data_IF_885745912085
#
_entry.id   IF_885745912085
#
_cell.length_a   1.000
_cell.length_b   1.000
_cell.length_c   1.000
_cell.angle_alpha   90.00
_cell.angle_beta   90.00
_cell.angle_gamma   90.00
#
_symmetry.space_group_name_H-M   'P 1'
#
loop_
_entity.id
_entity.type
_entity.pdbx_description
1 polymer ?
#
# COMPACT_ATOMS: atom_id res chain seq x y z
N UNK A 1 -10.05 -26.95 -22.82
CA UNK A 1 -9.26 -25.58 -22.72
C UNK A 1 -10.56 -24.60 -22.04
N UNK A 2 -10.82 -24.55 -20.57
CA UNK A 2 -11.72 -23.34 -21.13
C UNK A 2 -11.79 -22.01 -20.65
N UNK A 3 -11.49 -21.25 -21.93
CA UNK A 3 -11.50 -19.81 -21.47
C UNK A 3 -12.62 -19.64 -20.42
N UNK A 4 -12.02 -18.92 -19.49
CA UNK A 4 -12.25 -18.42 -17.74
C UNK A 4 -13.46 -17.37 -18.54
N UNK A 5 -14.74 -17.11 -18.39
CA UNK A 5 -15.21 -16.12 -18.42
C UNK A 5 -14.99 -15.03 -18.66
N UNK A 6 -14.57 -13.81 -20.02
CA UNK A 6 -13.89 -12.57 -19.63
C UNK A 6 -14.53 -11.65 -18.45
N UNK A 7 -15.96 -12.11 -17.54
CA UNK A 7 -16.46 -11.19 -16.77
C UNK A 7 -16.80 -11.80 -15.00
N UNK A 8 -15.82 -13.18 -14.71
CA UNK A 8 -15.32 -13.30 -13.32
C UNK A 8 -15.35 -12.78 -12.49
N UNK A 9 -14.73 -11.23 -12.76
CA UNK A 9 -14.31 -10.30 -11.77
C UNK A 9 -15.24 -9.08 -11.80
N UNK A 10 -16.62 -8.90 -12.54
CA UNK A 10 -17.31 -8.35 -12.50
C UNK A 10 -18.15 -8.23 -11.15
N UNK A 11 -18.78 -9.40 -10.93
CA UNK A 11 -19.57 -9.81 -9.31
C UNK A 11 -18.93 -9.30 -8.24
N UNK A 12 -17.79 -9.84 -8.47
CA UNK A 12 -16.70 -9.35 -6.85
C UNK A 12 -16.25 -7.98 -7.07
N UNK A 13 -16.02 -7.36 -8.17
CA UNK A 13 -15.91 -6.01 -8.41
C UNK A 13 -17.08 -5.12 -7.69
N UNK A 14 -18.58 -5.35 -8.51
CA UNK A 14 -19.46 -4.95 -7.99
C UNK A 14 -20.30 -5.25 -6.16
N UNK A 15 -20.19 -6.49 -6.05
CA UNK A 15 -19.81 -6.90 -4.34
C UNK A 15 -18.50 -5.55 -3.38
N UNK A 16 -17.44 -5.70 -3.95
CA UNK A 16 -16.00 -4.97 -3.27
C UNK A 16 -16.90 -3.57 -3.32
N UNK A 17 -16.82 -3.08 -4.26
CA UNK A 17 -17.20 -1.46 -4.63
C UNK A 17 -18.70 -1.17 -3.35
N UNK A 18 -19.64 -2.05 -3.85
CA UNK A 18 -20.60 -1.64 -2.78
C UNK A 18 -20.09 -1.92 -1.37
N UNK A 19 -19.37 -2.58 -1.04
CA UNK A 19 -18.63 -3.11 0.51
C UNK A 19 -18.37 -1.31 0.91
N UNK A 20 -17.07 -1.44 0.53
CA UNK A 20 -16.41 -0.29 0.23
C UNK A 20 -17.14 1.14 0.53
N UNK A 21 -18.30 1.26 -0.50
CA UNK A 21 -19.03 2.47 -0.73
C UNK A 21 -19.79 2.97 0.57
N UNK A 22 -20.27 1.34 1.31
CA UNK A 22 -20.80 1.44 2.55
C UNK A 22 -20.77 2.17 3.80
N UNK A 23 -19.21 1.83 3.56
CA UNK A 23 -18.05 2.38 4.68
C UNK A 23 -17.82 3.85 4.80
N UNK A 24 -17.94 4.01 3.10
CA UNK A 24 -17.19 5.49 2.59
C UNK A 24 -18.59 6.65 2.87
N UNK A 25 -19.35 6.13 2.39
CA UNK A 25 -20.70 7.16 2.39
C UNK A 25 -21.41 7.00 3.66
N UNK A 26 -21.23 6.11 4.66
CA UNK A 26 -22.42 6.43 5.90
C UNK A 26 -21.59 7.60 6.72
N UNK A 27 -20.24 8.34 6.65
CA UNK A 27 -20.43 9.50 7.44
C UNK A 27 -20.81 10.59 5.73
N UNK A 28 -21.41 11.84 6.67
CA UNK A 28 -21.00 13.27 5.75
C UNK A 28 -19.67 13.81 5.56
N UNK A 29 -18.73 13.10 6.31
CA UNK A 29 -17.30 13.72 6.41
C UNK A 29 -16.18 12.92 5.80
N UNK A 30 -15.31 13.00 5.73
CA UNK A 30 -14.36 12.33 4.98
C UNK A 30 -13.03 11.41 6.13
N UNK A 31 -13.00 10.99 5.70
CA UNK A 31 -11.84 9.88 6.47
C UNK A 31 -10.39 10.44 6.85
N UNK A 32 -10.31 11.06 7.74
CA UNK A 32 -8.83 11.83 7.94
C UNK A 32 -8.99 13.43 7.61
N UNK A 33 -7.93 14.11 7.87
CA UNK A 33 -8.55 15.43 7.66
C UNK A 33 -7.57 15.81 6.25
N UNK A 34 -6.29 14.81 5.69
CA UNK A 34 -5.94 15.39 4.68
C UNK A 34 -6.71 15.44 3.21
N UNK A 35 -7.26 14.68 3.69
CA UNK A 35 -8.50 14.55 2.21
C UNK A 35 -9.32 15.49 1.69
N UNK A 36 -9.32 16.75 2.45
CA UNK A 36 -9.63 17.95 2.21
C UNK A 36 -8.81 18.60 1.66
N UNK A 37 -7.48 18.77 2.08
CA UNK A 37 -6.48 19.87 1.15
C UNK A 37 -6.15 18.78 -0.32
N UNK A 38 -6.13 17.80 -0.35
CA UNK A 38 -5.62 17.32 -1.83
C UNK A 38 -6.78 17.28 -2.69
N UNK A 39 -8.08 17.02 -2.48
CA UNK A 39 -9.19 17.38 -3.66
C UNK A 39 -9.13 18.68 -3.65
N UNK A 40 -8.98 19.89 -2.45
CA UNK A 40 -8.99 20.89 -2.47
C UNK A 40 -7.82 21.57 -3.85
N UNK A 41 -6.41 20.71 -3.63
CA UNK A 41 -5.39 21.37 -4.21
C UNK A 41 -5.10 20.68 -5.67
N UNK A 42 -5.91 20.03 -5.93
CA UNK A 42 -6.29 19.25 -7.36
C UNK A 42 -7.11 20.04 -7.85
N UNK A 43 -7.93 20.83 -7.21
CA UNK A 43 -8.86 21.48 -8.22
C UNK A 43 -7.84 23.14 -8.42
N UNK A 44 -7.34 23.46 -7.50
CA UNK A 44 -6.72 24.54 -7.50
C UNK A 44 -5.07 24.11 -9.25
N UNK A 45 -4.75 23.00 -8.75
CA UNK A 45 -3.99 22.79 -9.96
C UNK A 45 -4.59 22.42 -11.54
N UNK A 46 -5.48 22.08 -11.09
CA UNK A 46 -6.36 22.25 -12.77
C UNK A 46 -6.84 23.70 -13.06
N UNK A 47 -7.19 24.59 -12.34
CA UNK A 47 -7.13 26.22 -12.64
C UNK A 47 -5.85 26.94 -12.86
N UNK A 48 -4.80 26.65 -11.76
CA UNK A 48 -3.30 27.40 -12.04
C UNK A 48 -2.31 26.81 -12.43
N UNK A 49 -2.41 25.78 -12.69
CA UNK A 49 -1.33 24.83 -12.90
C UNK A 49 -0.23 24.20 -11.18
N UNK A 50 0.91 24.58 -11.69
CA UNK A 50 1.91 24.00 -10.73
C UNK A 50 2.24 25.39 -9.94
N UNK A 51 1.82 24.91 -8.61
CA UNK A 51 1.95 25.79 -7.39
C UNK A 51 3.68 25.86 -7.23
N UNK A 52 4.76 26.60 -7.03
CA UNK A 52 6.09 26.77 -6.23
C UNK A 52 6.03 27.29 -5.17
N UNK A 53 5.25 27.89 -4.77
CA UNK A 53 4.70 28.49 -3.36
C UNK A 53 3.39 28.62 -2.95
N UNK A 54 3.59 27.63 -1.37
CA UNK A 54 2.42 27.48 -1.21
C UNK A 54 1.87 28.78 0.01
N UNK A 55 1.10 29.73 -0.15
CA UNK A 55 1.37 31.08 1.25
C UNK A 55 0.45 30.89 2.21
N UNK A 56 -0.67 29.41 1.77
CA UNK A 56 -1.57 29.11 3.09
C UNK A 56 -0.86 28.47 4.24
N UNK A 57 0.13 27.85 3.66
CA UNK A 57 1.47 26.89 5.14
C UNK A 57 2.12 28.01 5.35
N UNK A 58 1.87 29.35 5.44
CA UNK A 58 2.79 30.49 6.17
C UNK A 58 4.01 30.02 7.09
N UNK A 59 4.16 29.14 7.90
CA UNK A 59 4.45 28.64 9.10
C UNK A 59 5.76 27.50 8.86
N UNK A 60 5.20 27.41 7.64
CA UNK A 60 6.73 26.08 6.94
C UNK A 60 7.37 26.33 5.99
N UNK A 61 8.21 25.69 5.60
CA UNK A 61 9.13 25.72 4.50
C UNK A 61 8.35 25.79 3.08
N UNK A 62 7.00 25.45 2.50
CA UNK A 62 5.65 25.45 1.94
C UNK A 62 5.60 26.54 1.21
N UNK A 63 5.33 27.72 2.26
CA UNK A 63 5.22 29.38 1.82
C UNK A 63 6.06 29.51 0.81
N UNK A 64 7.63 29.28 0.86
CA UNK A 64 8.28 29.53 -0.09
C UNK A 64 8.81 28.63 -1.13
N UNK A 65 8.97 27.60 -0.49
CA UNK A 65 9.66 26.60 -1.53
C UNK A 65 8.62 25.20 -1.28
N UNK A 66 7.81 25.70 -2.29
CA UNK A 66 6.59 24.15 -1.98
C UNK A 66 7.44 23.14 -3.23
N UNK A 67 7.17 22.00 -2.76
CA UNK A 67 7.45 20.79 -3.21
C UNK A 67 6.70 19.77 -3.59
N UNK A 68 5.63 19.62 -4.52
CA UNK A 68 4.33 19.08 -4.36
C UNK A 68 5.04 17.34 -4.35
N UNK A 69 5.09 16.62 -3.38
CA UNK A 69 5.58 15.27 -3.40
C UNK A 69 4.84 14.53 -3.89
N UNK A 70 3.28 14.62 -4.48
CA UNK A 70 2.00 13.54 -4.36
C UNK A 70 2.06 14.21 -6.01
N UNK A 71 2.77 14.82 -6.50
CA UNK A 71 2.45 15.06 -7.99
C UNK A 71 1.46 14.48 -8.99
N UNK A 72 2.31 13.24 -9.15
CA UNK A 72 0.92 12.19 -10.30
C UNK A 72 -0.41 12.14 -9.26
N UNK A 73 -0.70 12.11 -8.02
CA UNK A 73 -2.11 11.45 -7.64
C UNK A 73 -2.68 12.56 -7.53
N UNK A 74 -2.22 13.89 -7.70
CA UNK A 74 -3.14 15.58 -7.48
C UNK A 74 -3.60 15.18 -9.05
N UNK A 75 -2.71 15.00 -10.04
CA UNK A 75 -2.87 14.94 -11.27
C UNK A 75 -3.85 14.33 -11.47
N UNK A 76 -4.02 12.66 -10.92
CA UNK A 76 -5.18 11.51 -11.05
C UNK A 76 -6.42 11.94 -10.35
N UNK A 77 -6.50 12.93 -9.39
CA UNK A 77 -7.39 13.30 -8.21
C UNK A 77 -8.11 14.69 -9.19
N UNK A 78 -7.70 15.25 -10.40
CA UNK A 78 -8.86 16.12 -10.98
C UNK A 78 -9.92 15.91 -11.22
N UNK A 79 -10.12 14.60 -12.09
CA UNK A 79 -11.59 14.48 -12.55
C UNK A 79 -12.37 14.44 -11.49
N UNK A 80 -11.56 13.75 -10.36
CA UNK A 80 -13.08 13.88 -8.96
C UNK A 80 -13.03 15.45 -8.08
N UNK A 81 -12.16 16.38 -8.48
CA UNK A 81 -12.03 17.79 -8.12
C UNK A 81 -13.21 18.80 -9.11
N UNK A 82 -13.28 17.96 -10.21
CA UNK A 82 -14.81 18.43 -10.65
C UNK A 82 -16.15 18.70 -10.34
N UNK A 83 -16.72 17.98 -9.12
CA UNK A 83 -17.76 17.30 -8.80
C UNK A 83 -18.19 18.92 -7.74
N UNK A 84 -19.14 18.85 -7.94
CA UNK A 84 -20.02 20.45 -6.84
C UNK A 84 -19.42 20.21 -5.51
N UNK A 85 -20.11 18.76 -5.05
CA UNK A 85 -19.64 18.33 -3.63
C UNK A 85 -17.95 17.72 -3.58
N UNK A 86 -17.19 18.47 -3.55
CA UNK A 86 -15.55 17.89 -3.13
C UNK A 86 -15.27 17.18 -1.92
N UNK A 87 -16.42 16.89 -1.00
CA UNK A 87 -16.22 15.52 -0.40
C UNK A 87 -16.84 14.15 -1.11
N UNK A 88 -17.86 14.54 -1.42
CA UNK A 88 -18.14 12.99 -2.65
C UNK A 88 -17.27 13.26 -3.85
N UNK A 89 -16.53 14.04 -4.19
CA UNK A 89 -15.54 13.94 -5.33
C UNK A 89 -13.86 13.36 -4.80
N UNK A 90 -13.88 13.37 -3.19
CA UNK A 90 -12.57 12.36 -2.66
C UNK A 90 -13.42 11.38 -2.19
N UNK A 91 -14.33 11.10 -1.45
CA UNK A 91 -14.70 9.42 -1.26
C UNK A 91 -15.16 9.05 -2.97
N UNK A 92 -15.61 9.11 -3.88
CA UNK A 92 -15.00 8.53 -5.35
C UNK A 92 -13.33 8.70 -5.87
N UNK A 93 -12.98 9.47 -5.18
CA UNK A 93 -11.28 8.90 -5.56
C UNK A 93 -10.79 8.47 -4.71
N UNK A 94 -11.43 8.17 -3.26
CA UNK A 94 -10.72 6.88 -2.06
C UNK A 94 -11.10 5.41 -2.81
N UNK A 95 -12.32 5.50 -3.44
CA UNK A 95 -13.27 4.07 -3.97
C UNK A 95 -12.27 3.51 -5.20
N UNK A 96 -12.13 4.30 -6.18
CA UNK A 96 -11.16 4.47 -7.30
C UNK A 96 -9.95 3.70 -6.81
N UNK A 97 -9.04 4.44 -6.01
CA UNK A 97 -7.79 4.22 -6.06
C UNK A 97 -7.91 2.65 -5.23
N UNK A 98 -8.52 2.73 -3.70
CA UNK A 98 -8.77 0.96 -3.06
C UNK A 98 -9.66 0.06 -4.42
N UNK A 99 -10.31 -0.18 -5.36
CA UNK A 99 -10.64 -0.62 -6.16
C UNK A 99 -9.36 -0.83 -7.26
N UNK A 100 -8.41 -0.04 -7.31
CA UNK A 100 -7.52 -0.07 -8.01
C UNK A 100 -6.43 -1.22 -7.74
N UNK A 101 -6.39 -0.75 -6.19
CA UNK A 101 -5.09 -2.14 -5.73
C UNK A 101 -6.34 -3.71 -5.47
N UNK A 102 -7.36 -3.51 -5.54
CA UNK A 102 -8.17 -5.03 -5.13
C UNK A 102 -7.73 -5.39 -6.34
N UNK A 103 -8.40 -4.71 -8.00
CA UNK A 103 -7.98 -5.29 -9.07
C UNK A 103 -6.98 -5.58 -9.21
N UNK A 104 -5.53 -4.91 -9.07
CA UNK A 104 -4.65 -5.64 -9.17
C UNK A 104 -3.80 -6.84 -8.40
N UNK A 105 -4.12 -7.13 -7.61
CA UNK A 105 -4.10 -7.98 -6.34
C UNK A 105 -5.24 -9.11 -7.17
N UNK A 106 -6.45 -9.22 -7.53
CA UNK A 106 -7.12 -10.39 -8.21
C UNK A 106 -6.35 -10.59 -9.95
N UNK A 107 -5.44 -9.48 -10.60
CA UNK A 107 -5.12 -9.89 -11.96
C UNK A 107 -4.16 -10.90 -11.42
N UNK A 108 -3.09 -10.80 -10.54
CA UNK A 108 -1.96 -11.19 -9.78
C UNK A 108 -2.62 -12.81 -9.23
N UNK A 109 -3.20 -12.52 -8.93
CA UNK A 109 -3.79 -14.21 -8.12
C UNK A 109 -4.51 -15.00 -8.91
N UNK A 110 -5.16 -14.57 -9.99
CA UNK A 110 -5.74 -15.18 -11.11
C UNK A 110 -4.75 -15.34 -12.44
N UNK A 111 -3.17 -14.48 -11.93
CA UNK A 111 -2.40 -15.19 -13.13
C UNK A 111 -1.64 -16.21 -12.67
N UNK A 112 -1.57 -16.67 -11.45
CA UNK A 112 -0.87 -17.52 -10.09
C UNK A 112 -1.87 -18.40 -10.33
N UNK A 113 -3.26 -18.89 -10.78
CA UNK A 113 -4.10 -19.20 -10.69
C UNK A 113 -4.55 -19.72 -9.12
N UNK A 114 -4.52 -18.70 -8.46
CA UNK A 114 -5.11 -18.77 -6.68
C UNK A 114 -6.85 -19.41 -6.95
N UNK A 115 -6.97 -20.16 -6.54
CA UNK A 115 -8.54 -20.73 -5.89
C UNK A 115 -9.36 -19.50 -4.97
N UNK A 116 -10.53 -19.46 -5.02
CA UNK A 116 -11.14 -18.42 -4.03
C UNK A 116 -10.84 -17.18 -3.93
N UNK A 117 -10.60 -16.59 -5.12
CA UNK A 117 -10.16 -15.34 -4.93
C UNK A 117 -10.96 -13.96 -4.14
N UNK A 118 -12.08 -14.51 -4.05
CA UNK A 118 -13.27 -13.85 -3.61
C UNK A 118 -13.01 -13.96 -1.56
N UNK A 119 -12.36 -15.12 -1.29
CA UNK A 119 -11.98 -15.23 0.37
C UNK A 119 -10.44 -14.54 0.74
N UNK A 120 -9.92 -14.31 -0.05
CA UNK A 120 -8.70 -13.93 0.05
C UNK A 120 -8.67 -11.81 -0.57
N UNK A 121 -9.75 -11.78 -1.36
CA UNK A 121 -10.54 -10.36 -0.94
C UNK A 121 -11.05 -9.73 0.56
N UNK A 122 -11.77 -10.59 0.67
CA UNK A 122 -12.58 -10.80 1.99
C UNK A 122 -11.62 -10.34 3.31
N UNK A 123 -10.20 -11.27 3.11
CA UNK A 123 -9.21 -11.48 3.88
C UNK A 123 -8.40 -10.00 4.18
N UNK A 124 -8.45 -9.67 2.99
CA UNK A 124 -7.50 -7.92 2.63
C UNK A 124 -8.47 -7.38 3.00
N UNK A 125 -9.62 -6.70 3.15
CA UNK A 125 -10.39 -5.77 3.43
C UNK A 125 -11.05 -6.41 4.88
N UNK A 126 -11.78 -7.21 5.31
CA UNK A 126 -11.77 -7.49 6.65
C UNK A 126 -11.04 -8.08 7.14
N UNK A 127 -9.49 -8.24 7.36
CA UNK A 127 -8.38 -8.93 8.11
C UNK A 127 -8.29 -8.39 9.10
N UNK A 128 -8.29 -6.76 8.97
CA UNK A 128 -7.67 -5.62 9.70
C UNK A 128 -8.75 -4.60 9.28
N UNK A 129 -9.23 -3.73 10.28
CA UNK A 129 -9.93 -2.87 10.44
C UNK A 129 -9.18 -1.47 10.23
N UNK A 130 -7.79 -1.38 10.90
CA UNK A 130 -6.71 -0.77 10.92
C UNK A 130 -6.60 -0.14 9.14
N UNK A 131 -6.11 -0.80 8.32
CA UNK A 131 -5.93 -1.46 7.07
C UNK A 131 -6.97 -0.80 6.47
N UNK A 132 -8.60 -1.14 6.32
CA UNK A 132 -9.59 -0.53 6.10
C UNK A 132 -9.90 0.64 6.31
N UNK A 133 -9.28 1.28 7.53
CA UNK A 133 -9.21 2.69 7.64
C UNK A 133 -8.65 3.36 6.64
N UNK A 134 -7.71 2.94 6.71
CA UNK A 134 -6.21 3.26 5.86
C UNK A 134 -6.80 3.42 4.17
N UNK A 135 -6.92 2.26 3.74
CA UNK A 135 -7.60 2.23 2.05
C UNK A 135 -8.19 2.90 1.94
N UNK A 136 -9.11 3.50 2.77
CA UNK A 136 -10.38 4.14 2.67
C UNK A 136 -10.34 5.88 2.66
N UNK A 137 -9.26 6.15 3.78
CA UNK A 137 -8.71 7.68 3.64
C UNK A 137 -8.21 7.92 2.30
N UNK A 138 -9.10 8.81 1.60
CA UNK A 138 -8.59 9.59 0.22
C UNK A 138 -7.50 10.66 0.29
N UNK A 139 -6.27 9.54 0.10
CA UNK A 139 -4.93 9.74 0.87
C UNK A 139 -4.12 9.14 0.03
N UNK A 140 -2.66 10.06 -0.53
CA UNK A 140 -1.71 9.21 -2.00
C UNK A 140 -1.25 8.47 -1.57
N UNK A 141 -1.25 7.74 -0.46
CA UNK A 141 -0.61 6.35 0.12
C UNK A 141 -1.58 5.18 -0.16
N UNK A 142 -2.60 5.52 -0.93
CA UNK A 142 -3.32 4.38 -1.39
C UNK A 142 -2.31 4.02 -3.36
N UNK A 143 -2.40 5.34 -3.61
CA UNK A 143 -1.62 4.80 -4.97
C UNK A 143 0.24 4.54 -4.67
N UNK A 144 0.66 5.20 -3.79
CA UNK A 144 1.74 4.76 -2.86
C UNK A 144 1.91 3.47 -2.74
N UNK A 145 1.00 2.51 -2.21
CA UNK A 145 0.55 0.81 -2.34
C UNK A 145 0.37 0.07 -3.14
N UNK A 146 -0.28 0.73 -4.80
CA UNK A 146 -0.20 0.67 -5.84
C UNK A 146 0.92 0.06 -6.43
N UNK A 147 1.57 1.18 -6.76
CA UNK A 147 3.14 1.40 -7.07
C UNK A 147 3.67 0.50 -6.39
N UNK A 148 4.00 0.03 -5.18
CA UNK A 148 4.70 -0.98 -4.06
C UNK A 148 4.30 -2.17 -4.88
N UNK A 149 3.08 -2.24 -4.64
CA UNK A 149 2.60 -3.69 -5.26
C UNK A 149 3.15 -3.97 -6.40
N UNK A 150 2.75 -3.10 -7.55
CA UNK A 150 3.43 -3.38 -8.83
C UNK A 150 4.85 -3.53 -9.02
N UNK A 151 5.73 -2.76 -8.26
CA UNK A 151 7.52 -2.95 -8.18
C UNK A 151 7.43 -4.14 -7.87
N UNK A 152 7.01 -4.67 -6.72
CA UNK A 152 7.09 -6.27 -5.64
C UNK A 152 6.75 -6.94 -7.07
N UNK A 153 5.80 -7.14 -7.80
CA UNK A 153 5.30 -8.18 -8.35
C UNK A 153 6.35 -7.71 -10.01
N UNK A 154 7.20 -6.79 -10.54
CA UNK A 154 7.87 -6.87 -11.47
C UNK A 154 9.09 -6.82 -10.96
N UNK A 155 9.38 -7.09 -9.51
CA UNK A 155 10.60 -7.92 -9.15
C UNK A 155 10.62 -9.01 -9.37
N UNK A 156 9.48 -9.69 -8.74
CA UNK A 156 9.25 -10.94 -8.40
C UNK A 156 9.00 -11.83 -9.76
N UNK A 157 8.52 -10.95 -10.81
CA UNK A 157 8.61 -11.86 -11.77
C UNK A 157 9.43 -11.16 -13.19
N UNK A 158 10.52 -10.62 -12.95
CA UNK A 158 11.59 -9.98 -13.15
C UNK A 158 11.36 -9.77 -14.58
N UNK A 159 10.32 -8.42 -14.72
CA UNK A 159 9.98 -7.65 -15.55
C UNK A 159 10.31 -5.98 -15.22
N UNK A 160 11.60 -6.33 -15.89
CA UNK A 160 12.94 -4.68 -15.86
C UNK A 160 12.25 -3.59 -16.43
N UNK A 161 11.29 -3.47 -17.46
CA UNK A 161 11.26 -2.33 -17.96
C UNK A 161 9.93 -1.94 -16.97
N UNK A 162 9.23 -2.97 -16.61
CA UNK A 162 8.14 -2.73 -15.62
C UNK A 162 8.49 -2.07 -14.11
N UNK A 163 9.12 -2.76 -13.67
CA UNK A 163 10.18 -1.81 -12.65
C UNK A 163 11.05 -0.85 -13.04
N UNK A 164 11.23 -0.82 -13.77
CA UNK A 164 12.13 0.61 -14.33
C UNK A 164 10.88 1.64 -14.22
N UNK A 165 9.92 1.65 -15.16
CA UNK A 165 8.94 2.83 -15.01
C UNK A 165 7.82 2.90 -13.81
N UNK A 166 7.65 1.96 -13.26
CA UNK A 166 6.91 1.85 -11.59
C UNK A 166 7.96 2.29 -10.54
N UNK A 167 9.83 2.43 -10.80
CA UNK A 167 10.57 3.27 -9.90
C UNK A 167 10.81 4.44 -10.45
N UNK A 168 10.73 5.05 -11.79
CA UNK A 168 10.90 6.17 -12.09
C UNK A 168 9.02 6.73 -12.00
N UNK A 169 8.45 6.54 -11.84
CA UNK A 169 7.25 7.31 -11.55
C UNK A 169 6.22 7.84 -10.03
N UNK A 170 7.10 6.34 -8.78
CA UNK A 170 6.80 6.42 -8.08
C UNK A 170 7.17 7.91 -6.79
N UNK A 171 7.98 8.63 -7.65
CA UNK A 171 8.82 9.35 -6.39
C UNK A 171 7.22 10.45 -6.90
N UNK A 172 6.61 10.49 -7.88
CA UNK A 172 6.01 11.59 -8.50
C UNK A 172 4.25 11.13 -7.77
N UNK A 173 4.37 9.58 -7.65
CA UNK A 173 3.12 9.30 -7.16
C UNK A 173 3.05 9.59 -5.48
N UNK A 174 3.88 9.32 -4.80
CA UNK A 174 4.15 9.79 -3.27
C UNK A 174 5.36 9.23 -2.54
N UNK A 175 5.63 9.97 -1.45
CA UNK A 175 7.06 10.01 -0.85
C UNK A 175 7.84 8.45 -0.67
N UNK A 176 6.63 7.18 -0.41
CA UNK A 176 7.12 5.92 0.15
C UNK A 176 7.79 5.58 -1.13
N UNK A 177 8.07 5.83 -2.15
CA UNK A 177 9.23 5.66 -3.24
C UNK A 177 10.09 4.59 -3.13
N UNK A 178 11.05 5.25 -2.01
CA UNK A 178 12.34 4.82 -1.41
C UNK A 178 12.02 3.65 -1.37
N UNK A 179 11.00 2.88 -0.82
CA UNK A 179 10.53 0.96 -0.08
C UNK A 179 10.94 0.21 -1.78
N UNK A 180 11.05 0.85 -2.84
CA UNK A 180 11.30 -0.50 -3.64
C UNK A 180 12.66 -0.65 -4.03
N UNK A 181 13.37 0.51 -3.54
CA UNK A 181 14.53 0.38 -3.64
C UNK A 181 15.46 -0.75 -2.40
N UNK A 182 14.77 -0.56 -1.12
CA UNK A 182 15.55 -1.53 0.10
C UNK A 182 15.02 -2.66 -0.46
N UNK A 183 13.66 -3.12 -0.97
CA UNK A 183 13.18 -4.32 -1.09
C UNK A 183 13.90 -4.81 -2.70
N UNK A 184 14.19 -4.19 -3.53
CA UNK A 184 14.83 -4.42 -4.78
C UNK A 184 16.57 -5.09 -4.28
N UNK A 185 16.78 -4.73 -3.40
CA UNK A 185 18.50 -4.90 -2.95
C UNK A 185 18.16 -6.39 -2.27
N UNK A 186 16.80 -6.20 -1.12
CA UNK A 186 16.68 -7.32 -0.17
C UNK A 186 16.18 -8.58 -1.68
N UNK A 187 15.49 -8.30 -2.30
CA UNK A 187 16.04 -9.26 -3.28
C UNK A 187 16.54 -10.19 -3.99
N UNK A 188 17.34 -8.77 -4.21
CA UNK A 188 18.59 -9.05 -5.22
C UNK A 188 19.31 -10.02 -4.70
N UNK A 189 19.58 -9.71 -3.21
CA UNK A 189 20.41 -10.46 -2.09
C UNK A 189 19.97 -11.81 -1.83
N UNK A 190 18.73 -12.31 -1.55
CA UNK A 190 18.42 -13.23 -1.58
C UNK A 190 18.57 -14.07 -2.85
N UNK A 191 18.01 -13.59 -4.17
CA UNK A 191 18.72 -14.45 -5.31
C UNK A 191 20.02 -14.21 -5.40
N UNK A 192 21.07 -13.80 -4.80
CA UNK A 192 22.40 -14.11 -4.69
C UNK A 192 23.15 -15.28 -4.16
N UNK A 193 22.02 -15.27 -2.75
CA UNK A 193 22.20 -16.55 -1.95
C UNK A 193 22.54 -17.45 -2.78
N UNK A 194 20.98 -17.64 -3.07
CA UNK A 194 19.97 -18.69 -3.72
C UNK A 194 21.12 -19.03 -5.19
N UNK A 195 21.04 -18.57 -6.07
CA UNK A 195 21.81 -18.78 -7.41
C UNK A 195 23.37 -18.98 -6.90
N UNK A 196 23.67 -18.59 -5.66
CA UNK A 196 25.66 -18.56 -5.59
C UNK A 196 26.32 -17.56 -6.68
N UNK A 197 25.33 -16.92 -6.83
CA UNK A 197 26.24 -15.88 -8.45
C UNK A 197 25.69 -14.01 -7.45
N UNK A 198 26.03 -13.01 -7.96
CA UNK A 198 26.34 -11.84 -7.59
C UNK A 198 25.17 -11.33 -8.53
N UNK A 199 23.71 -11.00 -7.59
CA UNK A 199 22.79 -10.93 -8.76
C UNK A 199 22.57 -8.76 -8.49
N UNK A 200 22.82 -8.17 -9.06
CA UNK A 200 22.62 -6.36 -8.60
C UNK A 200 21.46 -5.61 -9.50
N UNK A 201 21.32 -6.36 -10.74
CA UNK A 201 20.11 -6.29 -11.88
C UNK A 201 19.19 -5.50 -11.56
N UNK A 202 18.03 -6.02 -10.26
CA UNK A 202 16.78 -5.76 -9.97
C UNK A 202 17.16 -4.41 -9.45
N UNK A 203 18.19 -4.10 -8.12
CA UNK A 203 18.80 -3.07 -7.53
C UNK A 203 19.04 -1.81 -8.46
N UNK A 204 20.08 -2.44 -9.37
CA UNK A 204 20.02 -1.02 -10.35
C UNK A 204 19.53 -0.41 -11.34
N UNK A 205 18.39 -1.19 -11.54
CA UNK A 205 17.13 -0.75 -12.19
C UNK A 205 16.32 0.09 -11.27
N UNK A 206 16.12 -0.28 -10.24
CA UNK A 206 15.21 0.23 -8.93
C UNK A 206 15.76 1.51 -8.95
N UNK A 207 17.38 1.55 -8.23
CA UNK A 207 17.82 3.09 -8.08
C UNK A 207 17.74 3.83 -9.14
N UNK A 208 17.99 3.05 -10.59
CA UNK A 208 18.05 3.98 -11.70
C UNK A 208 16.68 4.64 -12.20
N UNK A 209 15.77 4.33 -12.18
CA UNK A 209 14.37 4.59 -12.32
C UNK A 209 14.33 5.62 -10.87
N UNK A 210 14.09 4.94 -10.06
CA UNK A 210 13.94 5.94 -9.04
C UNK A 210 14.96 7.91 -9.05
N UNK A 211 16.13 7.92 -9.14
CA UNK A 211 16.42 8.50 -9.23
C UNK A 211 16.32 9.51 -10.90
N UNK A 212 16.45 8.70 -11.73
CA UNK A 212 15.41 9.79 -12.68
C UNK A 212 13.99 10.63 -12.69
N UNK A 213 13.50 9.69 -12.14
CA UNK A 213 12.39 10.04 -11.78
C UNK A 213 12.62 11.50 -10.64
N UNK A 214 13.03 11.42 -9.50
CA UNK A 214 13.57 12.00 -8.61
C UNK A 214 14.36 13.75 -9.35
N UNK A 215 14.76 13.50 -10.41
CA UNK A 215 15.81 14.40 -11.04
C UNK A 215 14.77 14.67 -12.23
N UNK A 216 13.93 14.47 -13.17
CA UNK A 216 13.04 14.54 -14.18
C UNK A 216 11.74 15.06 -13.53
N UNK A 217 11.40 14.94 -11.96
CA UNK A 217 10.38 15.86 -11.84
C UNK A 217 10.54 17.38 -11.87
N UNK A 218 8.77 17.77 -12.04
CA UNK A 218 8.59 19.17 -12.04
C UNK A 218 9.28 19.90 -11.20
N UNK A 219 9.58 19.78 -9.99
CA UNK A 219 10.38 20.18 -8.74
C UNK A 219 11.39 20.11 -8.33
N UNK A 220 12.20 19.47 -9.50
CA UNK A 220 13.44 19.48 -9.16
C UNK A 220 14.43 20.77 -8.90
N UNK A 221 15.15 21.44 -8.34
CA UNK A 221 15.73 20.09 -7.05
C UNK A 221 15.34 20.35 -6.07
N UNK A 222 13.91 20.93 -5.35
CA UNK A 222 13.04 21.20 -4.12
C UNK A 222 12.67 19.65 -3.58
N UNK A 223 12.17 18.86 -4.21
CA UNK A 223 11.88 17.79 -3.80
C UNK A 223 12.92 16.89 -3.19
N UNK A 224 14.09 17.04 -3.89
CA UNK A 224 15.16 16.72 -2.90
C UNK A 224 15.27 16.80 -1.56
N UNK A 225 15.14 18.55 -1.16
CA UNK A 225 15.06 18.94 0.06
C UNK A 225 14.33 18.53 0.41
N UNK A 226 12.81 18.50 -0.05
CA UNK A 226 11.45 18.32 0.82
C UNK A 226 11.86 16.62 1.55
N UNK A 227 11.97 15.79 0.32
CA UNK A 227 12.15 14.26 0.71
C UNK A 227 13.35 14.11 1.76
N UNK A 228 14.12 14.97 1.89
CA UNK A 228 15.68 15.22 3.25
C UNK A 228 14.65 15.37 4.36
N UNK A 229 14.14 16.46 4.01
CA UNK A 229 13.09 16.84 5.36
C UNK A 229 12.69 16.03 5.66
N UNK A 230 11.23 15.54 5.07
CA UNK A 230 10.05 15.02 5.67
C UNK A 230 10.75 13.42 5.71
N UNK A 231 11.69 12.74 4.99
CA UNK A 231 12.01 11.35 4.79
C UNK A 231 12.99 10.58 6.03
N UNK A 232 14.00 11.82 6.00
CA UNK A 232 15.51 11.57 6.87
C UNK A 232 15.39 12.52 8.03
N UNK A 233 15.38 14.03 8.11
CA UNK A 233 15.44 14.82 8.96
C UNK A 233 13.94 14.34 9.98
N UNK A 234 12.78 14.68 9.53
CA UNK A 234 11.81 14.57 10.62
C UNK A 234 11.66 13.44 11.93
N UNK A 235 12.24 12.01 10.69
CA UNK A 235 12.49 10.67 11.27
C UNK A 235 13.39 10.49 12.24
N UNK A 236 14.62 11.17 11.80
CA UNK A 236 15.72 11.41 12.76
C UNK A 236 15.43 12.20 13.81
N UNK A 237 14.67 13.25 13.98
CA UNK A 237 14.52 14.27 14.75
C UNK A 237 13.61 13.23 16.24
N UNK A 238 12.54 12.84 15.56
CA UNK A 238 12.20 11.85 16.03
C UNK A 238 12.51 10.51 16.97
N UNK A 239 12.99 10.24 16.43
CA UNK A 239 13.62 8.82 17.41
C UNK A 239 14.67 9.35 18.47
N UNK A 240 15.49 10.48 17.96
CA UNK A 240 16.38 10.80 19.11
C UNK A 240 15.37 11.37 19.93
N UNK A 241 13.91 11.73 20.02
CA UNK A 241 13.47 12.30 21.10
C UNK A 241 13.67 14.04 21.16
N UNK A 242 14.81 14.69 20.38
CA UNK A 242 15.51 16.17 20.78
C UNK A 242 14.56 17.29 20.21
N UNK A 243 13.23 16.79 19.78
CA UNK A 243 12.23 17.29 20.16
C UNK A 243 10.74 16.60 19.83
N UNK A 244 9.80 17.64 20.50
CA UNK A 244 8.23 16.64 20.88
C UNK A 244 8.17 17.28 19.35
N UNK A 245 7.76 16.62 18.40
CA UNK A 245 7.02 16.70 16.99
C UNK A 245 5.74 16.86 16.96
N UNK A 246 5.21 15.98 18.05
CA UNK A 246 3.64 15.86 17.68
C UNK A 246 3.45 14.59 17.04
N UNK A 247 4.49 14.33 16.51
CA UNK A 247 4.28 13.34 15.40
C UNK A 247 2.99 12.24 16.15
N UNK A 248 2.07 12.54 14.98
CA UNK A 248 0.82 11.42 15.54
C UNK A 248 0.81 10.17 15.44
N UNK A 249 -0.26 9.42 16.25
CA UNK A 249 0.31 8.07 16.58
C UNK A 249 0.23 7.11 15.85
N UNK A 250 0.30 7.54 14.14
CA UNK A 250 0.24 6.72 13.11
C UNK A 250 2.00 6.24 13.04
N UNK A 251 2.74 7.02 13.62
CA UNK A 251 4.37 6.59 13.13
C UNK A 251 4.67 5.73 15.07
N UNK A 252 3.75 5.38 15.84
CA UNK A 252 4.04 4.79 16.68
C UNK A 252 3.92 3.51 16.95
N UNK A 253 4.84 2.80 17.88
CA UNK A 253 4.42 1.17 17.29
C UNK A 253 3.59 0.47 17.79
N UNK A 254 2.90 -0.81 17.24
CA UNK A 254 2.22 -1.42 17.39
C UNK A 254 2.33 -2.30 18.77
N UNK A 255 2.02 -2.40 19.83
CA UNK A 255 2.32 -3.57 20.85
C UNK A 255 1.86 -4.84 20.14
N UNK A 256 2.85 -5.86 20.38
CA UNK A 256 2.19 -7.00 19.56
C UNK A 256 1.00 -7.65 20.19
N UNK A 257 0.45 -7.51 21.37
CA UNK A 257 -1.26 -7.63 21.69
C UNK A 257 -2.15 -6.98 20.70
N UNK A 258 -1.88 -5.80 20.25
CA UNK A 258 -2.97 -5.17 19.09
C UNK A 258 -2.80 -5.34 18.19
N UNK A 259 -1.25 -5.56 17.54
CA UNK A 259 -0.95 -6.22 16.13
C UNK A 259 -1.72 -7.38 16.20
N UNK A 260 -1.67 -8.32 16.96
CA UNK A 260 -2.31 -9.72 17.30
C UNK A 260 -3.78 -9.77 17.41
N UNK A 261 -4.11 -8.82 17.71
CA UNK A 261 -5.68 -8.80 17.63
C UNK A 261 -6.24 -7.89 16.57
N UNK A 262 -5.81 -6.76 16.38
CA UNK A 262 -6.34 -6.17 14.83
C UNK A 262 -5.82 -6.98 13.51
N UNK A 263 -5.18 -8.02 13.54
CA UNK A 263 -4.68 -8.60 12.54
C UNK A 263 -4.34 -10.68 12.60
N UNK A 264 -4.90 -10.97 13.31
CA UNK A 264 -5.15 -12.41 13.54
C UNK A 264 -5.21 -12.95 12.47
N UNK A 265 -6.44 -12.85 11.69
CA UNK A 265 -6.83 -13.60 10.46
C UNK A 265 -5.64 -13.68 9.32
N UNK A 266 -5.26 -12.50 8.74
CA UNK A 266 -4.23 -12.35 7.53
C UNK A 266 -2.97 -13.14 8.51
N UNK A 267 -2.44 -12.80 9.52
CA UNK A 267 -1.50 -13.35 10.36
C UNK A 267 -1.78 -14.81 10.64
N UNK A 268 -2.68 -15.47 10.75
CA UNK A 268 -3.02 -17.19 10.80
C UNK A 268 -2.42 -17.37 9.23
N UNK A 269 -3.37 -16.91 8.79
CA UNK A 269 -2.89 -17.25 7.01
C UNK A 269 -1.62 -17.37 6.36
N UNK A 270 -1.13 -15.98 7.01
CA UNK A 270 0.56 -16.01 6.81
C UNK A 270 1.41 -16.79 7.57
N UNK A 271 1.42 -17.54 8.55
CA UNK A 271 1.93 -18.19 9.46
C UNK A 271 1.58 -19.47 8.62
N UNK A 272 0.27 -19.80 8.77
CA UNK A 272 -0.20 -21.06 7.48
C UNK A 272 0.78 -21.64 6.37
N UNK A 273 1.09 -20.59 5.80
CA UNK A 273 1.70 -20.41 4.47
C UNK A 273 2.82 -20.48 4.60
N UNK A 274 3.89 -19.61 5.48
CA UNK A 274 5.24 -20.02 6.04
C UNK A 274 5.62 -21.60 6.39
N UNK A 275 4.79 -22.38 7.15
CA UNK A 275 4.60 -23.37 7.36
C UNK A 275 4.89 -24.43 6.32
N UNK A 276 3.88 -24.00 5.26
CA UNK A 276 3.87 -25.09 3.81
C UNK A 276 5.14 -24.79 3.25
N UNK A 277 5.90 -23.51 3.02
CA UNK A 277 6.89 -22.87 2.68
C UNK A 277 8.34 -23.51 2.78
N UNK A 278 8.41 -23.76 4.05
CA UNK A 278 9.28 -24.70 5.07
C UNK A 278 9.30 -26.10 4.15
N UNK A 279 8.15 -26.84 4.54
CA UNK A 279 7.63 -27.88 4.12
C UNK A 279 8.09 -28.75 2.81
N UNK A 280 8.09 -27.86 1.92
CA UNK A 280 7.82 -28.08 0.57
C UNK A 280 8.87 -27.80 -0.57
N UNK A 281 9.99 -27.39 -0.02
CA UNK A 281 11.31 -27.09 -0.22
C UNK A 281 10.86 -25.60 -1.85
N UNK A 282 9.92 -24.98 -0.92
CA UNK A 282 9.15 -24.01 -2.64
C UNK A 282 9.93 -23.38 -3.12
N UNK A 283 9.86 -22.99 -4.50
CA UNK A 283 10.67 -22.05 -5.60
C UNK A 283 11.14 -20.95 -4.79
N UNK A 284 11.99 -20.46 -5.41
CA UNK A 284 12.62 -19.02 -4.94
C UNK A 284 12.02 -17.84 -4.94
N UNK A 285 10.78 -18.26 -5.92
CA UNK A 285 9.61 -16.95 -6.08
C UNK A 285 8.81 -16.62 -4.61
N UNK A 286 8.66 -17.45 -4.01
CA UNK A 286 8.09 -18.01 -2.99
C UNK A 286 8.39 -17.43 -1.61
N UNK A 287 10.04 -17.55 -1.49
CA UNK A 287 11.06 -17.32 -0.86
C UNK A 287 10.85 -15.87 -0.59
N UNK A 288 11.28 -15.09 -1.82
CA UNK A 288 11.56 -13.99 -2.33
C UNK A 288 9.70 -13.25 -1.49
N UNK A 289 8.95 -13.73 -1.97
CA UNK A 289 7.52 -13.12 -1.64
C UNK A 289 7.33 -13.07 0.07
N UNK A 290 7.83 -14.03 0.73
CA UNK A 290 7.53 -14.69 2.21
C UNK A 290 8.56 -13.21 2.85
N UNK A 291 10.11 -12.86 2.13
CA UNK A 291 10.94 -11.92 3.12
C UNK A 291 10.31 -10.99 2.62
N UNK A 292 10.04 -10.58 1.85
CA UNK A 292 9.25 -9.02 1.51
C UNK A 292 8.12 -8.65 2.68
N UNK A 293 7.42 -10.01 2.80
CA UNK A 293 6.08 -10.12 3.48
C UNK A 293 6.53 -9.51 5.09
N UNK A 294 7.55 -10.61 5.50
CA UNK A 294 8.05 -10.48 6.70
C UNK A 294 8.42 -9.43 7.34
N UNK A 295 9.41 -8.76 5.95
CA UNK A 295 10.00 -7.52 6.49
C UNK A 295 8.66 -5.91 6.23
N UNK A 296 7.51 -6.51 5.60
CA UNK A 296 6.79 -5.45 5.93
C UNK A 296 6.02 -5.64 7.30
N UNK A 297 5.84 -6.57 7.85
CA UNK A 297 5.35 -7.12 8.90
C UNK A 297 6.45 -6.56 9.90
N UNK A 298 7.50 -6.49 10.22
CA UNK A 298 8.38 -6.14 10.93
C UNK A 298 8.07 -4.49 10.73
N UNK A 299 8.32 -3.76 9.82
CA UNK A 299 7.98 -2.13 9.85
C UNK A 299 6.93 -2.09 10.43
N UNK A 300 5.49 -2.92 9.86
CA UNK A 300 4.39 -2.61 10.56
C UNK A 300 4.46 -2.57 12.38
N UNK A 301 5.06 -3.50 13.15
CA UNK A 301 5.34 -3.20 14.55
C UNK A 301 6.04 -2.65 14.67
N UNK A 302 6.98 -1.33 13.88
CA UNK A 302 7.83 -1.11 13.85
C UNK A 302 7.26 0.33 14.47
N UNK A 303 6.46 0.48 13.19
CA UNK A 303 5.78 1.99 12.98
C UNK A 303 4.03 1.35 12.32
N UNK A 304 3.55 1.74 12.75
CA UNK A 304 1.67 1.44 12.52
C UNK A 304 1.25 1.41 11.12
N UNK A 305 1.86 2.47 11.10
CA UNK A 305 1.48 3.13 9.36
C UNK A 305 1.76 2.07 8.19
N UNK A 306 2.98 1.27 8.52
CA UNK A 306 3.26 -0.02 7.37
C UNK A 306 2.25 -0.84 7.50
N UNK A 307 1.08 -1.10 7.96
CA UNK A 307 0.11 -1.68 7.99
C UNK A 307 -0.61 -1.95 6.37
N UNK A 308 -0.86 -0.51 6.08
CA UNK A 308 -0.86 -0.39 4.78
C UNK A 308 -0.03 -1.28 3.55
N UNK A 309 1.14 -1.76 3.90
CA UNK A 309 2.02 -2.32 2.53
C UNK A 309 1.75 -4.02 3.48
N UNK A 310 2.16 -4.12 4.64
CA UNK A 310 2.08 -5.82 5.41
C UNK A 310 0.59 -6.56 5.10
N UNK A 311 -0.44 -5.63 4.93
CA UNK A 311 -1.60 -6.30 5.27
C UNK A 311 -1.93 -7.02 3.47
N UNK A 312 -1.62 -6.39 2.46
CA UNK A 312 -1.79 -7.02 1.32
C UNK A 312 -0.38 -8.01 0.98
N UNK A 313 1.29 -7.86 1.57
CA UNK A 313 1.92 -8.75 1.49
C UNK A 313 1.16 -9.71 2.01
N UNK A 314 0.37 -10.33 3.45
CA UNK A 314 0.79 -11.27 4.02
C UNK A 314 -0.83 -12.10 3.18
N UNK A 315 -1.54 -11.16 2.69
CA UNK A 315 -2.47 -12.09 2.36
C UNK A 315 -1.85 -12.44 0.46
N UNK A 316 -1.28 -11.75 -0.23
CA UNK A 316 -0.81 -12.42 -1.34
C UNK A 316 -0.16 -13.48 -1.34
N UNK A 317 1.24 -13.16 -0.26
CA UNK A 317 1.91 -14.28 0.39
C UNK A 317 0.99 -15.36 0.46
N UNK A 318 0.14 -15.40 1.35
CA UNK A 318 -0.73 -16.90 1.47
C UNK A 318 -1.26 -17.42 0.79
N UNK A 319 -2.21 -16.38 0.00
CA UNK A 319 -2.94 -16.79 -0.98
C UNK A 319 -2.33 -17.67 -2.12
N UNK A 320 -0.94 -17.34 -2.75
CA UNK A 320 -0.14 -17.84 -3.44
C UNK A 320 0.43 -19.13 -3.14
N UNK A 321 1.37 -18.99 -2.31
CA UNK A 321 1.47 -20.43 -1.41
C UNK A 321 0.68 -21.33 -0.83
N UNK A 322 -0.59 -21.18 -0.26
CA UNK A 322 -1.65 -21.93 -0.33
C UNK A 322 -2.32 -22.59 -1.38
N UNK A 323 -2.07 -21.95 -2.50
CA UNK A 323 -2.80 -22.02 -3.93
C UNK A 323 -2.02 -23.32 -4.45
N UNK A 324 -1.19 -23.37 -4.36
CA UNK A 324 0.11 -24.26 -4.75
C UNK A 324 -0.47 -25.41 -4.27
N UNK A 325 -1.17 -26.04 -2.66
CA UNK A 325 -1.68 -26.89 -2.61
C UNK A 325 -3.41 -26.80 -2.78
N UNK A 326 -3.80 -27.44 -3.61
CA UNK A 326 -5.27 -27.86 -4.19
C UNK A 326 -6.06 -27.83 -2.86
N UNK A 327 -5.99 -27.94 -1.83
CA UNK A 327 -6.49 -28.40 -0.71
C UNK A 327 -6.36 -27.24 0.43
N UNK A 328 -6.92 -25.87 -0.33
CA UNK A 328 -8.18 -24.87 1.15
C UNK A 328 -9.26 -25.56 1.34
N UNK A 329 -9.17 -26.59 1.99
CA UNK A 329 -10.31 -27.30 2.65
C UNK A 329 -11.20 -26.27 2.98
N UNK A 330 -12.56 -26.10 2.20
CA UNK A 330 -13.80 -25.42 3.02
C UNK A 330 -13.88 -25.14 4.52
N UNK A 331 -13.46 -25.95 4.87
CA UNK A 331 -13.66 -26.16 6.11
C UNK A 331 -12.74 -24.83 7.10
N UNK A 332 -11.31 -24.88 6.61
CA UNK A 332 -10.62 -23.39 6.78
C UNK A 332 -10.66 -22.79 6.39
N UNK A 333 -11.45 -21.79 5.49
CA UNK A 333 -12.14 -21.18 4.53
C UNK A 333 -13.35 -20.23 6.05
N UNK A 334 -14.39 -21.57 6.44
CA UNK A 334 -15.38 -21.00 7.55
C UNK A 334 -14.88 -21.06 8.90
N UNK A 335 -13.57 -21.16 8.79
CA UNK A 335 -12.76 -21.01 10.27
C UNK A 335 -12.10 -19.50 10.39
N UNK A 336 -11.52 -19.19 9.18
CA UNK A 336 -10.91 -17.90 8.42
C UNK A 336 -11.91 -17.07 8.80
N UNK A 337 -13.47 -17.11 8.30
CA UNK A 337 -14.21 -16.04 8.18
C UNK A 337 -15.27 -16.31 9.46
N UNK A 338 -14.74 -17.11 10.58
CA UNK A 338 -15.23 -17.05 11.67
C UNK A 338 -14.50 -16.35 12.85
N UNK A 339 -13.41 -16.38 12.51
CA UNK A 339 -12.40 -15.84 12.96
C UNK A 339 -12.20 -13.87 12.85
N UNK A 340 -12.52 -13.83 11.41
CA UNK A 340 -12.76 -11.97 11.08
C UNK A 340 -13.87 -12.02 11.82
N UNK A 341 -15.39 -12.40 11.95
CA UNK A 341 -16.04 -11.74 12.82
C UNK A 341 -15.82 -11.74 14.36
N UNK A 342 -15.34 -12.65 14.60
CA UNK A 342 -14.40 -12.36 16.40
C UNK A 342 -13.84 -11.39 16.36
N UNK A 343 -12.59 -11.16 15.72
CA UNK A 343 -12.42 -10.21 15.14
C UNK A 343 -12.63 -8.90 15.45
N UNK A 344 -13.69 -8.77 14.68
CA UNK A 344 -14.26 -7.20 14.55
C UNK A 344 -15.85 -6.68 15.47
N UNK A 345 -15.73 -8.25 16.31
CA UNK A 345 -16.91 -7.95 17.33
C UNK A 345 -16.06 -7.64 18.60
N UNK A 346 -14.77 -7.74 18.72
CA UNK A 346 -14.00 -7.28 20.17
C UNK A 346 -13.83 -5.69 19.70
N UNK A 347 -13.52 -5.35 19.06
CA UNK A 347 -13.26 -4.21 19.08
C UNK A 347 -14.04 -2.66 18.33
N UNK A 348 -13.93 -1.74 19.39
CA UNK A 348 -14.40 -0.35 19.14
C UNK A 348 -13.65 0.01 18.10
N UNK A 349 -14.19 0.76 16.47
CA UNK A 349 -13.17 0.52 15.26
C UNK A 349 -12.22 2.04 15.38
N UNK A 350 -12.55 2.65 16.39
CA UNK A 350 -12.08 4.38 16.30
C UNK A 350 -11.54 5.34 16.95
N UNK A 351 -11.24 4.31 18.49
CA UNK A 351 -10.94 5.56 19.00
C UNK A 351 -9.31 5.50 19.39
N UNK A 352 -8.39 4.66 18.85
CA UNK A 352 -6.96 4.96 18.70
C UNK A 352 -6.70 5.66 17.71
N UNK A 353 -6.96 6.13 16.88
CA UNK A 353 -6.20 6.74 15.46
C UNK A 353 -6.45 8.59 15.69
N UNK A 354 -7.03 8.90 16.90
CA UNK A 354 -7.14 10.30 17.16
C UNK A 354 -6.61 10.72 18.17
N UNK A 355 -5.47 10.36 18.91
CA UNK A 355 -4.44 10.64 19.65
C UNK A 355 -3.54 10.60 19.39
#
# INVERSE_FOLDING_TARGET
MNRPSFYWWLPLGVITAAFLSFFLFRSPYLLGPDGYFHITYAKLLLHHGLFYAFPWASLSMWSERFSDKDLLYHFLLIPFSQFQDLQFGAKCSALFFAMGVAFFLWYWMKRENVSQIWFWTFCLFFGSPNFLFRILSPRPHTLGLLFFLLGIFALIESRWILLFCVSFFYPWAHSSWLLVVPMSALVAFSQSVQQRMFVWKPFAIACLGATLGMVIHPYFPENWHYFYVQSIHTLYMGISHSQDLGMAGEFSSYSLREFFLTNSVPLFFFCYALVGLIRDRSAYRQINLALVALTTIVMTITVRRFIELSMPMMVIFAALQLSLHKDIDRRKVVFGVLGILLSFSLQHPWTNFER
#
